data_IF_813270360913
#
_entry.id   IF_813270360913
#
_cell.length_a   1.000
_cell.length_b   1.000
_cell.length_c   1.000
_cell.angle_alpha   90.00
_cell.angle_beta   90.00
_cell.angle_gamma   90.00
#
_symmetry.space_group_name_H-M   'P 1'
#
loop_
_entity.id
_entity.type
_entity.pdbx_description
1 polymer ?
#
# COMPACT_ATOMS: atom_id res chain seq x y z
N UNK A 1 -10.62 -14.28 -17.48
CA UNK A 1 -9.78 -13.49 -16.39
C UNK A 1 -10.91 -13.98 -15.10
N UNK A 2 -11.30 -14.08 -13.75
CA UNK A 2 -11.39 -13.82 -12.90
C UNK A 2 -11.97 -12.57 -12.28
N UNK A 3 -13.34 -12.25 -11.88
CA UNK A 3 -13.90 -11.24 -11.53
C UNK A 3 -14.68 -11.47 -10.83
N UNK A 4 -14.86 -10.98 -9.16
CA UNK A 4 -15.79 -11.33 -8.08
C UNK A 4 -17.42 -10.96 -8.70
N UNK A 5 -18.17 -11.91 -8.90
CA UNK A 5 -19.35 -11.49 -9.41
C UNK A 5 -20.26 -10.98 -8.12
N UNK A 6 -20.02 -11.80 -6.55
CA UNK A 6 -21.08 -11.28 -5.30
C UNK A 6 -20.21 -10.30 -4.70
N UNK A 7 -20.46 -9.47 -4.16
CA UNK A 7 -20.40 -8.21 -2.76
C UNK A 7 -19.09 -9.41 -2.26
N UNK A 8 -19.63 -9.98 -0.92
CA UNK A 8 -19.05 -10.96 -0.47
C UNK A 8 -17.65 -11.23 -0.83
N UNK A 9 -17.61 -11.89 -2.23
CA UNK A 9 -16.50 -12.27 -2.52
C UNK A 9 -15.33 -11.25 -2.65
N UNK A 10 -16.02 -9.96 -2.97
CA UNK A 10 -15.12 -8.34 -3.65
C UNK A 10 -14.90 -7.99 -2.01
N UNK A 11 -15.53 -8.12 -1.23
CA UNK A 11 -15.75 -7.75 0.24
C UNK A 11 -14.13 -8.63 0.82
N UNK A 12 -13.87 -10.00 0.92
CA UNK A 12 -13.23 -11.06 1.06
C UNK A 12 -11.67 -10.40 0.35
N UNK A 13 -12.25 -10.22 -0.98
CA UNK A 13 -10.46 -9.69 -1.57
C UNK A 13 -9.70 -8.50 -1.14
N UNK A 14 -10.92 -7.15 -0.83
CA UNK A 14 -10.28 -6.40 -0.18
C UNK A 14 -10.49 -6.48 1.54
N UNK A 15 -10.52 -7.17 2.16
CA UNK A 15 -9.61 -7.71 3.31
C UNK A 15 -8.63 -8.56 3.39
N UNK A 16 -8.37 -9.19 2.04
CA UNK A 16 -7.22 -9.48 1.77
C UNK A 16 -6.22 -9.09 1.75
N UNK A 17 -6.55 -8.12 0.69
CA UNK A 17 -5.67 -6.86 0.40
C UNK A 17 -5.34 -6.14 1.53
N UNK A 18 -6.27 -5.79 2.63
CA UNK A 18 -5.83 -5.06 3.80
C UNK A 18 -4.87 -6.23 4.37
N UNK A 19 -4.92 -7.32 4.45
CA UNK A 19 -3.75 -8.36 5.61
C UNK A 19 -2.80 -8.21 4.83
N UNK A 20 -2.25 -8.40 3.65
CA UNK A 20 -1.01 -8.14 2.99
C UNK A 20 -0.38 -7.21 2.77
N UNK A 21 -1.24 -5.58 2.46
CA UNK A 21 -0.62 -4.79 2.61
C UNK A 21 -0.31 -4.14 4.55
N UNK A 22 -0.80 -4.68 4.66
CA UNK A 22 -0.43 -4.61 6.42
C UNK A 22 0.51 -5.68 7.01
N UNK A 23 0.82 -6.52 6.59
CA UNK A 23 1.62 -7.70 6.78
C UNK A 23 3.17 -7.78 5.89
N UNK A 24 2.84 -7.24 4.69
CA UNK A 24 4.26 -7.86 4.35
C UNK A 24 5.62 -6.84 4.57
N UNK A 25 5.93 -5.72 5.15
CA UNK A 25 6.36 -4.81 5.94
C UNK A 25 7.19 -5.83 7.05
N UNK A 26 6.61 -6.98 7.52
CA UNK A 26 7.41 -7.48 8.91
C UNK A 26 8.33 -8.59 8.21
N UNK A 27 8.30 -8.53 6.95
CA UNK A 27 9.70 -9.80 6.62
C UNK A 27 10.25 -9.00 6.39
N UNK A 28 10.59 -7.66 6.49
CA UNK A 28 12.18 -6.73 6.44
C UNK A 28 12.40 -6.91 8.10
N UNK A 29 11.41 -7.04 8.91
CA UNK A 29 11.59 -7.17 10.39
C UNK A 29 12.60 -8.66 10.90
N UNK A 30 12.56 -9.50 9.94
CA UNK A 30 13.52 -10.67 10.05
C UNK A 30 14.80 -10.26 9.55
N UNK A 31 14.80 -9.91 8.72
CA UNK A 31 16.46 -9.41 8.12
C UNK A 31 17.39 -8.58 8.77
N UNK A 32 17.50 -8.26 10.50
CA UNK A 32 18.25 -7.63 11.14
C UNK A 32 19.60 -7.04 10.70
N UNK A 33 19.81 -6.11 10.11
CA UNK A 33 20.93 -5.39 9.64
C UNK A 33 20.62 -5.42 8.07
N UNK A 34 20.35 -6.01 7.94
CA UNK A 34 19.77 -5.67 6.15
C UNK A 34 19.01 -4.42 5.67
N UNK A 35 20.22 -3.98 5.38
CA UNK A 35 19.19 -2.21 4.99
C UNK A 35 18.20 -2.38 4.05
N UNK A 36 17.35 -1.51 4.14
CA UNK A 36 16.02 -1.34 3.56
C UNK A 36 15.87 -0.92 2.05
N UNK A 37 17.65 -0.30 1.17
CA UNK A 37 17.63 -0.35 0.40
C UNK A 37 17.99 -0.86 -0.67
N UNK A 38 18.85 -2.62 0.31
CA UNK A 38 19.28 -3.13 -0.51
C UNK A 38 18.14 -4.57 -0.59
N UNK A 39 17.53 -4.69 0.25
CA UNK A 39 16.04 -5.52 1.10
C UNK A 39 15.03 -5.33 -0.19
N UNK A 40 14.76 -3.89 -0.78
CA UNK A 40 14.02 -3.19 -1.85
C UNK A 40 14.39 -4.14 -3.18
N UNK A 41 15.14 -4.71 -3.36
CA UNK A 41 15.80 -5.02 -5.26
C UNK A 41 15.16 -6.92 -5.34
N UNK A 42 15.24 -7.33 -3.99
CA UNK A 42 14.11 -7.94 -3.93
C UNK A 42 12.65 -8.34 -3.74
N UNK A 43 12.50 -7.15 -2.82
CA UNK A 43 11.13 -6.62 -2.76
C UNK A 43 10.20 -6.66 -4.41
N UNK A 44 11.48 -5.59 -5.31
CA UNK A 44 10.86 -5.36 -6.40
C UNK A 44 10.53 -6.59 -7.33
N UNK A 45 11.51 -7.68 -7.48
CA UNK A 45 11.52 -9.03 -7.65
C UNK A 45 10.40 -9.73 -7.32
N UNK A 46 10.15 -9.92 -6.30
CA UNK A 46 8.82 -10.22 -5.62
C UNK A 46 7.63 -9.33 -5.91
N UNK A 47 7.82 -8.29 -6.34
CA UNK A 47 6.43 -7.62 -7.16
C UNK A 47 5.91 -8.14 -8.50
N UNK A 48 7.06 -8.52 -9.43
CA UNK A 48 7.34 -8.96 -10.70
C UNK A 48 6.97 -10.61 -10.58
N UNK A 49 7.16 -11.25 -9.72
CA UNK A 49 6.67 -12.91 -9.63
C UNK A 49 5.49 -12.63 -8.94
N UNK A 50 4.87 -11.81 -8.50
CA UNK A 50 3.68 -12.07 -8.04
C UNK A 50 3.08 -11.62 -8.95
N UNK A 51 2.91 -10.60 -9.60
CA UNK A 51 2.00 -10.29 -10.64
C UNK A 51 1.92 -10.90 -12.54
N UNK A 52 3.17 -11.97 -12.23
CA UNK A 52 2.99 -13.09 -13.05
C UNK A 52 2.77 -13.98 -13.02
N UNK A 53 2.57 -14.38 -11.81
CA UNK A 53 1.68 -16.19 -11.42
C UNK A 53 0.40 -15.45 -11.07
N UNK A 54 -0.12 -14.15 -10.74
CA UNK A 54 -1.53 -13.79 -10.68
C UNK A 54 -2.50 -13.94 -12.08
N UNK A 55 -1.64 -13.36 -12.67
CA UNK A 55 -1.93 -13.35 -14.54
C UNK A 55 -1.69 -14.48 -14.70
N UNK A 56 -1.05 -15.59 -14.87
CA UNK A 56 -0.73 -16.25 -15.41
C UNK A 56 -1.65 -17.45 -14.91
N UNK A 57 -2.06 -17.11 -13.85
CA UNK A 57 -3.51 -17.86 -13.03
C UNK A 57 -4.96 -17.29 -12.74
N UNK A 58 -5.03 -16.48 -11.57
CA UNK A 58 -6.21 -16.33 -11.94
C UNK A 58 -6.80 -15.03 -13.01
N UNK A 59 -5.63 -14.19 -13.73
CA UNK A 59 -5.78 -13.29 -14.89
C UNK A 59 -6.06 -14.02 -16.22
N UNK A 60 -5.89 -15.39 -16.18
CA UNK A 60 -6.01 -16.47 -17.27
C UNK A 60 -7.08 -17.46 -17.41
N UNK A 61 -7.78 -17.87 -15.81
CA UNK A 61 -8.80 -18.66 -15.83
C UNK A 61 -9.75 -17.98 -15.51
N UNK A 62 -11.18 -18.19 -15.85
CA UNK A 62 -12.05 -17.67 -15.72
C UNK A 62 -13.11 -16.71 -16.90
N UNK A 63 -14.01 -16.49 -16.62
CA UNK A 63 -15.28 -16.12 -17.95
C UNK A 63 -15.24 -14.51 -18.69
N UNK A 64 -14.38 -14.01 -17.27
CA UNK A 64 -14.81 -12.46 -17.73
C UNK A 64 -13.84 -11.84 -18.02
N UNK A 65 -14.19 -11.02 -19.17
CA UNK A 65 -13.24 -10.65 -19.98
C UNK A 65 -11.97 -11.32 -20.98
N UNK A 66 -11.22 -11.29 -21.14
CA UNK A 66 -9.74 -10.90 -21.57
C UNK A 66 -8.75 -11.79 -20.98
N UNK A 67 -7.96 -13.10 -21.33
CA UNK A 67 -7.15 -13.95 -20.77
C UNK A 67 -5.58 -12.79 -20.70
N UNK A 68 -5.44 -13.25 -19.60
CA UNK A 68 -3.49 -12.37 -19.01
C UNK A 68 -2.93 -11.76 -20.55
N UNK A 69 -2.60 -12.82 -21.15
CA UNK A 69 -1.69 -12.58 -22.30
C UNK A 69 -2.49 -11.83 -23.31
N UNK A 70 -3.54 -12.20 -23.91
CA UNK A 70 -4.72 -11.23 -24.68
C UNK A 70 -4.99 -10.26 -24.33
N UNK A 71 -5.27 -10.00 -23.15
CA UNK A 71 -5.32 -8.78 -22.81
C UNK A 71 -3.73 -7.65 -22.91
N UNK A 72 -3.21 -8.04 -22.46
CA UNK A 72 -1.84 -7.40 -21.97
C UNK A 72 -1.55 -6.94 -23.72
N UNK A 73 -1.74 -7.88 -25.23
CA UNK A 73 -1.68 -7.67 -26.54
C UNK A 73 -2.37 -6.25 -27.09
N UNK A 74 -3.62 -6.52 -26.13
CA UNK A 74 -5.00 -5.60 -26.76
C UNK A 74 -5.17 -4.16 -25.99
N UNK A 75 -3.92 -4.31 -24.84
CA UNK A 75 -3.88 -3.37 -24.00
C UNK A 75 -3.49 -1.54 -24.84
N UNK A 76 -4.54 -1.12 -24.62
CA UNK A 76 -4.76 0.91 -25.33
C UNK A 76 -3.17 1.12 -24.86
N UNK A 77 -2.54 2.02 -25.51
CA UNK A 77 -1.67 2.99 -24.96
C UNK A 77 -1.81 3.52 -23.85
N UNK A 78 -2.97 4.40 -23.65
CA UNK A 78 -2.89 5.32 -22.81
C UNK A 78 -3.62 4.82 -21.43
N UNK A 79 -3.82 3.90 -20.95
CA UNK A 79 -4.53 3.03 -19.81
C UNK A 79 -2.95 2.63 -19.24
N UNK A 80 -2.20 1.80 -20.29
CA UNK A 80 -0.37 1.50 -20.25
C UNK A 80 0.02 2.63 -19.62
N UNK A 81 0.17 3.55 -20.64
CA UNK A 81 0.65 4.99 -19.53
C UNK A 81 0.35 5.39 -18.23
N UNK A 82 -1.04 5.09 -17.76
CA UNK A 82 -1.86 5.52 -16.40
C UNK A 82 -0.84 4.85 -15.68
N UNK A 83 -1.09 3.22 -15.90
CA UNK A 83 -0.85 1.95 -15.07
C UNK A 83 0.78 1.97 -14.79
N UNK A 84 1.70 2.45 -15.96
CA UNK A 84 3.17 2.89 -15.52
C UNK A 84 3.40 3.56 -14.75
N UNK A 85 2.87 5.33 -15.09
CA UNK A 85 3.07 6.25 -14.11
C UNK A 85 2.37 6.14 -12.76
N UNK A 86 1.50 5.44 -12.75
CA UNK A 86 1.25 4.87 -11.19
C UNK A 86 1.84 4.17 -10.21
N UNK A 87 2.37 3.55 -11.27
CA UNK A 87 3.38 2.28 -10.57
C UNK A 87 4.80 3.19 -10.31
N UNK A 88 5.44 3.89 -10.91
CA UNK A 88 6.44 5.26 -11.24
C UNK A 88 5.92 5.71 -9.86
N UNK A 89 4.87 6.20 -9.73
CA UNK A 89 4.63 7.51 -8.57
C UNK A 89 4.35 6.44 -6.86
N UNK A 90 3.77 5.18 -7.18
CA UNK A 90 4.12 4.41 -5.89
C UNK A 90 5.39 4.04 -5.72
N UNK A 91 6.30 4.45 -6.65
CA UNK A 91 7.55 3.76 -6.12
C UNK A 91 8.30 4.69 -5.07
N UNK A 92 8.18 5.90 -5.74
CA UNK A 92 9.23 7.09 -5.46
C UNK A 92 8.49 7.43 -3.93
N UNK A 93 6.79 7.28 -3.91
CA UNK A 93 6.34 7.24 -2.34
C UNK A 93 7.00 6.15 -1.39
N UNK A 94 6.74 4.67 -2.28
CA UNK A 94 7.08 4.28 -1.05
C UNK A 94 8.72 4.12 -0.58
N UNK A 95 9.26 4.60 -1.42
CA UNK A 95 10.84 4.47 -0.68
C UNK A 95 11.32 6.01 -0.27
N UNK A 96 10.04 7.40 -0.44
CA UNK A 96 10.29 8.37 0.91
C UNK A 96 9.76 7.69 1.41
N UNK A 97 8.52 7.36 1.54
CA UNK A 97 7.91 7.37 3.27
C UNK A 97 8.56 6.31 4.05
N UNK A 98 9.31 5.31 3.83
CA UNK A 98 10.61 4.62 4.57
C UNK A 98 11.78 5.47 5.15
N UNK A 99 11.91 6.59 3.97
CA UNK A 99 13.09 7.48 5.02
C UNK A 99 12.50 8.59 5.64
N UNK A 100 11.15 8.62 5.25
CA UNK A 100 10.25 9.71 6.54
C UNK A 100 10.18 9.31 7.99
N UNK A 101 10.03 7.64 7.80
CA UNK A 101 9.98 7.06 9.05
C UNK A 101 11.22 7.03 9.58
N UNK A 102 12.55 6.81 9.33
CA UNK A 102 13.61 6.85 9.52
C UNK A 102 14.00 8.47 10.35
N UNK A 103 13.62 9.02 9.74
CA UNK A 103 14.04 10.22 10.19
C UNK A 103 13.12 11.27 10.96
N UNK A 104 11.70 11.29 11.06
CA UNK A 104 10.54 11.39 11.41
C UNK A 104 10.22 10.53 12.76
N UNK A 105 10.68 9.43 12.77
CA UNK A 105 9.97 7.97 13.55
C UNK A 105 8.30 8.00 12.92
N UNK A 106 8.27 6.69 13.00
CA UNK A 106 6.89 5.93 13.06
C UNK A 106 5.98 7.33 13.36
N UNK A 107 5.76 7.66 14.18
CA UNK A 107 4.89 8.62 15.30
C UNK A 107 4.16 9.89 14.37
N UNK A 108 5.38 10.18 13.50
CA UNK A 108 5.10 11.31 12.80
C UNK A 108 5.10 11.14 11.41
N UNK A 109 6.17 10.68 10.73
CA UNK A 109 6.08 10.09 9.81
C UNK A 109 4.46 9.35 8.97
N UNK A 110 4.30 8.47 9.90
CA UNK A 110 3.03 7.65 9.30
C UNK A 110 1.97 8.30 9.14
N UNK A 111 1.14 9.52 10.04
CA UNK A 111 -0.26 9.98 10.10
C UNK A 111 -0.27 10.80 8.92
N UNK A 112 1.15 11.45 8.71
CA UNK A 112 1.07 12.42 7.69
C UNK A 112 1.37 11.59 6.35
N UNK A 113 1.91 10.81 5.82
CA UNK A 113 1.77 10.33 4.99
C UNK A 113 0.74 8.93 4.86
N UNK A 114 0.80 8.02 5.88
CA UNK A 114 -0.38 7.25 5.46
C UNK A 114 -2.09 7.80 5.44
N UNK A 115 -2.22 8.96 6.21
CA UNK A 115 -3.40 9.87 6.16
C UNK A 115 -3.71 10.58 5.03
N UNK A 116 -2.78 11.40 4.53
CA UNK A 116 -2.88 12.02 3.27
C UNK A 116 -3.00 10.79 2.07
N UNK A 117 -2.51 10.17 1.81
CA UNK A 117 -2.81 8.55 1.15
C UNK A 117 -4.15 8.72 1.09
N UNK A 118 -4.78 8.38 2.03
CA UNK A 118 -5.65 7.22 2.48
C UNK A 118 -7.38 8.85 1.39
N UNK A 119 -7.12 10.10 1.85
CA UNK A 119 -8.07 11.36 1.65
C UNK A 119 -7.69 11.69 0.36
N UNK A 120 -6.07 11.41 -0.10
CA UNK A 120 -6.27 12.12 -1.46
C UNK A 120 -6.38 10.87 -3.17
N UNK A 121 -6.22 9.33 -2.29
CA UNK A 121 -6.11 8.47 -3.03
C UNK A 121 -7.97 7.97 -3.01
N UNK A 122 -8.75 8.23 -2.19
CA UNK A 122 -9.93 7.64 -2.34
C UNK A 122 -10.58 8.88 -2.74
N UNK A 123 -10.39 10.19 -2.69
CA UNK A 123 -11.37 10.93 -3.02
C UNK A 123 -10.83 11.47 -4.57
N UNK A 124 -9.61 11.31 -4.76
CA UNK A 124 -8.80 11.19 -6.30
C UNK A 124 -9.87 9.71 -7.00
N UNK A 125 -9.86 8.81 -6.62
CA UNK A 125 -10.54 7.89 -7.55
C UNK A 125 -11.77 7.95 -6.98
N UNK A 126 -12.18 8.38 -6.24
CA UNK A 126 -14.26 8.61 -6.53
C UNK A 126 -14.46 9.59 -7.29
N UNK A 127 -13.02 10.28 -7.78
CA UNK A 127 -13.51 11.40 -8.85
C UNK A 127 -13.49 11.05 -10.02
N UNK A 128 -12.54 9.83 -10.15
CA UNK A 128 -12.29 9.21 -11.61
C UNK A 128 -13.67 7.83 -11.95
N UNK A 129 -14.31 7.42 -10.82
CA UNK A 129 -15.18 6.83 -10.81
C UNK A 129 -16.39 6.73 -9.67
N UNK A 130 -16.98 7.12 -9.34
CA UNK A 130 -17.89 7.75 -8.35
C UNK A 130 -18.85 6.66 -8.40
N UNK A 131 -18.75 5.86 -7.07
CA UNK A 131 -19.84 4.68 -6.71
C UNK A 131 -19.71 4.40 -5.55
N UNK A 132 -20.59 4.14 -5.08
CA UNK A 132 -21.36 3.96 -3.44
C UNK A 132 -22.01 5.24 -2.67
N UNK A 133 -22.21 5.25 -1.71
CA UNK A 133 -23.03 6.00 -0.80
C UNK A 133 -21.83 7.30 -0.34
N UNK A 134 -21.81 8.59 -0.60
CA UNK A 134 -20.75 9.38 -1.23
C UNK A 134 -20.72 9.65 0.84
N UNK A 135 -21.82 9.86 1.64
CA UNK A 135 -21.95 9.86 3.11
C UNK A 135 -21.04 9.06 4.01
N UNK A 136 -21.71 7.73 3.65
CA UNK A 136 -20.76 6.60 4.20
C UNK A 136 -19.72 6.12 4.10
N UNK A 137 -19.25 6.69 2.51
CA UNK A 137 -17.82 6.64 2.55
C UNK A 137 -16.94 7.45 2.71
N UNK A 138 -17.04 8.79 2.58
CA UNK A 138 -16.32 9.63 3.44
C UNK A 138 -16.35 9.79 4.98
N UNK A 139 -17.59 10.14 5.65
CA UNK A 139 -17.68 9.64 6.56
C UNK A 139 -16.97 8.10 7.69
N UNK A 140 -17.28 7.61 6.66
CA UNK A 140 -15.85 6.10 7.17
C UNK A 140 -14.41 6.57 6.81
N UNK A 141 -14.10 7.19 5.98
CA UNK A 141 -12.66 7.86 5.39
C UNK A 141 -12.58 8.64 6.45
N UNK A 142 -13.22 9.64 7.26
CA UNK A 142 -12.88 10.31 8.11
C UNK A 142 -12.87 9.85 9.55
N UNK A 143 -13.29 8.58 9.79
CA UNK A 143 -13.09 8.00 11.22
C UNK A 143 -11.83 6.91 10.43
N UNK A 144 -11.39 6.74 9.84
CA UNK A 144 -10.38 6.15 9.71
C UNK A 144 -8.93 6.53 9.40
N UNK A 145 -9.35 8.42 9.17
CA UNK A 145 -8.11 9.14 8.93
C UNK A 145 -7.76 9.54 10.90
N UNK A 146 -8.75 9.55 12.02
CA UNK A 146 -8.58 9.61 13.08
C UNK A 146 -8.50 8.73 13.93
N UNK A 147 -8.76 7.46 13.05
CA UNK A 147 -8.33 6.36 13.58
C UNK A 147 -6.01 6.17 13.45
N UNK A 148 -5.69 6.56 12.30
CA UNK A 148 -4.52 6.76 11.75
C UNK A 148 -4.05 8.13 12.94
N UNK A 149 -4.60 8.81 12.88
CA UNK A 149 -4.10 10.01 13.88
C UNK A 149 -4.04 9.37 15.67
N UNK A 150 -4.75 8.46 15.72
CA UNK A 150 -4.85 7.48 17.48
C UNK A 150 -3.82 6.98 17.42
N UNK A 151 -3.23 5.87 16.07
CA UNK A 151 -2.21 4.86 16.39
C UNK A 151 -1.04 6.03 16.45
N UNK A 152 -0.42 6.94 15.59
CA UNK A 152 0.61 7.67 15.86
C UNK A 152 0.79 8.37 17.31
N UNK A 153 -0.69 8.58 17.93
CA UNK A 153 -0.47 9.47 19.19
C UNK A 153 -0.07 7.80 20.42
N UNK A 154 -0.32 7.11 19.62
CA UNK A 154 -0.44 5.84 20.71
C UNK A 154 1.23 5.70 20.80
N UNK A 155 1.77 5.60 19.57
CA UNK A 155 3.45 5.28 19.21
C UNK A 155 4.26 6.38 19.74
N UNK A 156 3.27 7.83 20.09
CA UNK A 156 3.96 8.73 20.40
C UNK A 156 4.40 9.05 22.12
N UNK A 157 3.32 8.15 22.77
CA UNK A 157 2.99 7.93 24.01
C UNK A 157 3.76 6.79 24.42
N UNK A 158 4.17 5.93 23.65
CA UNK A 158 5.37 5.12 24.31
C UNK A 158 5.95 5.40 24.05
N UNK A 159 6.68 6.04 22.88
CA UNK A 159 8.15 6.72 23.18
C UNK A 159 8.43 7.56 23.93
N UNK A 160 9.06 7.55 25.28
CA UNK A 160 9.18 8.47 26.42
C UNK A 160 10.43 9.90 25.75
N UNK A 161 10.81 9.29 24.47
CA UNK A 161 11.72 10.24 24.10
C UNK A 161 11.04 11.34 23.18
N UNK A 162 11.17 12.95 23.63
CA UNK A 162 10.81 13.81 22.64
C UNK A 162 11.68 14.10 21.64
N UNK A 163 11.88 13.08 20.66
CA UNK A 163 12.42 13.53 19.54
C UNK A 163 12.30 14.92 18.90
N UNK A 164 12.96 15.75 18.81
CA UNK A 164 12.59 16.95 18.36
C UNK A 164 12.35 16.66 16.51
N UNK A 165 10.94 17.25 16.55
CA UNK A 165 10.06 17.24 15.21
C UNK A 165 11.36 17.66 14.13
N UNK A 166 12.05 16.72 13.13
CA UNK A 166 12.80 17.09 11.65
C UNK A 166 11.72 18.28 10.99
N UNK A 167 11.89 18.83 10.94
CA UNK A 167 11.03 19.61 9.63
C UNK A 167 11.81 18.98 8.33
N UNK A 168 12.66 18.84 8.37
CA UNK A 168 12.62 17.84 7.13
C UNK A 168 12.27 16.23 7.00
N UNK A 169 12.12 15.62 7.84
CA UNK A 169 11.45 14.39 7.96
C UNK A 169 9.80 14.44 7.77
N UNK A 170 9.26 16.12 8.38
CA UNK A 170 7.62 16.40 8.11
C UNK A 170 7.54 16.93 6.11
N UNK A 171 8.81 17.27 5.98
CA UNK A 171 8.33 17.48 4.28
C UNK A 171 8.47 16.35 3.51
N UNK A 172 9.89 15.52 4.08
CA UNK A 172 9.87 13.98 3.50
C UNK A 172 8.19 13.41 3.59
N UNK A 173 7.55 13.35 4.60
CA UNK A 173 6.42 12.83 5.03
C UNK A 173 5.31 13.33 4.14
N UNK A 174 4.92 14.94 3.99
CA UNK A 174 4.17 15.13 3.02
C UNK A 174 3.83 14.81 1.83
N UNK A 175 5.32 15.01 1.54
CA UNK A 175 5.83 14.32 -0.48
C UNK A 175 5.31 13.10 -0.92
N UNK A 176 5.88 12.02 0.68
CA UNK A 176 5.15 10.87 0.51
C UNK A 176 4.27 10.49 0.42
N UNK A 177 3.14 10.86 1.16
CA UNK A 177 2.15 10.89 1.34
C UNK A 177 0.64 11.55 0.14
N UNK A 178 1.21 12.53 -0.57
CA UNK A 178 0.84 13.19 -1.31
C UNK A 178 1.18 12.44 -2.86
N UNK A 179 2.24 11.75 -2.76
CA UNK A 179 2.39 11.17 -4.18
C UNK A 179 1.64 9.54 -3.75
N UNK A 180 1.75 9.19 -2.44
CA UNK A 180 0.85 8.05 -2.24
C UNK A 180 -0.25 7.60 -2.62
N UNK A 181 -1.12 8.78 -2.17
CA UNK A 181 -2.64 9.46 -2.73
C UNK A 181 -2.98 9.02 -4.10
N UNK A 182 -1.67 10.08 -4.89
CA UNK A 182 -1.68 10.30 -5.73
C UNK A 182 -1.81 8.66 -6.98
N UNK A 183 -1.12 7.52 -6.29
CA UNK A 183 -0.90 6.74 -7.34
C UNK A 183 -2.16 5.86 -7.99
N UNK A 184 -3.36 5.30 -6.48
CA UNK A 184 -4.10 4.79 -7.05
C UNK A 184 -5.50 5.34 -7.85
N UNK A 185 -5.60 6.71 -8.05
CA UNK A 185 -6.42 7.57 -8.92
C UNK A 185 -5.68 6.93 -10.61
N UNK A 186 -4.61 7.26 -10.50
CA UNK A 186 -4.01 6.75 -11.93
C UNK A 186 -4.28 5.45 -12.15
N UNK A 187 -3.99 4.16 -11.37
CA UNK A 187 -4.56 3.09 -11.74
C UNK A 187 -5.35 2.83 -11.85
N UNK A 188 -7.14 3.85 -10.91
CA UNK A 188 -8.30 3.69 -11.19
C UNK A 188 -8.77 4.53 -12.48
N UNK A 189 -7.39 5.23 -13.48
CA UNK A 189 -7.74 5.68 -14.54
C UNK A 189 -7.71 4.71 -15.91
N UNK A 190 -6.39 4.02 -15.41
CA UNK A 190 -5.95 3.20 -16.46
C UNK A 190 -6.96 1.88 -16.72
N UNK A 191 -7.99 1.54 -15.70
CA UNK A 191 -9.16 0.53 -15.66
C UNK A 191 -10.19 1.27 -16.45
N UNK A 192 -10.28 2.34 -16.88
CA UNK A 192 -11.20 3.08 -17.78
C UNK A 192 -10.97 3.07 -18.95
N UNK A 193 -12.40 3.47 -19.75
CA UNK A 193 -12.25 4.10 -21.23
C UNK A 193 -12.03 3.11 -22.18
N UNK A 194 -11.99 3.14 -23.21
CA UNK A 194 -11.23 2.44 -24.33
C UNK A 194 -10.54 1.48 -24.38
N UNK A 195 -10.71 0.25 -25.01
CA UNK A 195 -9.45 -0.20 -24.27
C UNK A 195 -8.75 -0.70 -22.94
N UNK A 196 -9.30 -0.19 -22.28
CA UNK A 196 -8.90 -0.64 -20.93
C UNK A 196 -8.86 -2.03 -20.66
N UNK A 197 -7.38 -2.41 -20.13
CA UNK A 197 -7.31 -3.64 -20.08
C UNK A 197 -7.69 -4.33 -18.76
N UNK A 198 -7.74 -5.15 -18.29
CA UNK A 198 -8.41 -5.83 -16.51
C UNK A 198 -7.22 -5.25 -16.06
N UNK A 199 -7.94 -5.80 -14.44
CA UNK A 199 -7.17 -5.45 -13.33
C UNK A 199 -5.89 -6.49 -13.05
N UNK A 200 -5.39 -7.66 -14.05
CA UNK A 200 -3.92 -8.63 -13.70
C UNK A 200 -3.51 -7.88 -15.05
N UNK A 201 -3.30 -6.88 -16.35
CA UNK A 201 -2.88 -6.67 -16.90
C UNK A 201 -2.15 -5.39 -16.60
N UNK A 202 -3.36 -4.55 -15.60
CA UNK A 202 -3.23 -3.35 -15.04
C UNK A 202 -2.28 -3.68 -13.92
N UNK A 203 -1.68 -4.11 -12.89
CA UNK A 203 -0.91 -4.96 -11.77
C UNK A 203 0.20 -4.49 -12.64
N UNK A 204 0.55 -5.90 -13.50
CA UNK A 204 1.48 -5.96 -14.45
C UNK A 204 2.42 -4.59 -15.05
N UNK A 205 1.42 -3.78 -15.54
CA UNK A 205 2.23 -2.41 -16.14
C UNK A 205 2.74 -1.53 -14.88
N UNK A 206 1.93 -1.30 -13.91
CA UNK A 206 2.57 -0.83 -12.72
C UNK A 206 3.46 -1.31 -12.18
N UNK A 207 3.56 -2.72 -12.05
CA UNK A 207 4.63 -3.23 -11.45
C UNK A 207 6.25 -3.27 -12.64
N UNK A 208 6.09 -3.00 -13.81
CA UNK A 208 6.70 -2.70 -14.76
C UNK A 208 7.32 -1.45 -14.59
N UNK A 209 6.63 -0.35 -14.26
CA UNK A 209 6.36 1.19 -13.59
C UNK A 209 7.48 1.28 -12.41
N UNK A 210 7.06 0.20 -11.58
CA UNK A 210 7.69 0.46 -9.93
C UNK A 210 9.41 0.00 -10.37
N UNK A 211 9.25 -1.49 -11.36
CA UNK A 211 10.74 -1.88 -11.35
C UNK A 211 11.99 -0.68 -12.32
N UNK A 212 11.12 -0.47 -13.36
CA UNK A 212 11.89 0.67 -13.92
C UNK A 212 12.14 1.93 -13.33
N UNK A 213 11.27 2.33 -11.90
CA UNK A 213 11.69 3.80 -11.29
C UNK A 213 12.55 2.96 -10.54
N UNK A 214 12.44 2.37 -10.04
CA UNK A 214 13.33 1.58 -8.56
C UNK A 214 15.08 1.49 -9.02
N UNK A 215 15.35 1.30 -10.31
CA UNK A 215 16.72 1.08 -11.03
C UNK A 215 17.00 2.60 -10.21
N UNK A 216 16.75 3.43 -10.79
CA UNK A 216 17.61 4.88 -10.92
C UNK A 216 17.53 5.41 -9.89
N UNK A 217 15.81 5.22 -8.38
CA UNK A 217 15.34 6.19 -7.69
C UNK A 217 16.39 5.57 -6.30
N UNK A 218 16.09 4.14 -6.59
CA UNK A 218 16.52 2.99 -4.91
C UNK A 218 18.10 3.69 -5.55
N UNK A 219 18.61 3.12 -6.52
CA UNK A 219 20.01 3.81 -6.15
C UNK A 219 20.46 4.69 -6.13
N UNK A 220 19.97 6.03 -6.33
CA UNK A 220 20.48 7.33 -5.79
C UNK A 220 19.87 7.43 -4.53
N UNK A 221 19.01 6.79 -3.46
CA UNK A 221 19.09 6.63 -1.95
C UNK A 221 19.80 5.66 -1.43
N UNK A 222 20.59 5.06 -2.29
CA UNK A 222 22.08 3.93 -1.31
C UNK A 222 23.05 5.00 -1.94
N UNK A 223 23.27 5.86 -3.03
CA UNK A 223 23.99 6.88 -2.44
C UNK A 223 24.27 7.90 -1.81
N UNK A 224 23.12 8.44 -1.75
CA UNK A 224 22.67 9.93 -0.94
C UNK A 224 21.64 9.37 0.03
N UNK A 225 21.70 8.52 1.11
CA UNK A 225 20.84 8.20 1.77
C UNK A 225 19.73 9.43 2.61
N UNK A 226 18.57 9.41 2.41
CA UNK A 226 17.77 11.06 2.92
C UNK A 226 17.80 10.91 4.94
N UNK A 227 18.56 9.62 5.53
CA UNK A 227 18.57 9.67 7.14
C UNK A 227 19.86 9.78 7.46
N UNK A 228 20.87 10.40 6.71
CA UNK A 228 21.93 10.90 7.00
C UNK A 228 23.30 9.21 6.96
N UNK A 229 22.65 8.27 7.15
CA UNK A 229 23.49 7.44 7.26
C UNK A 229 24.52 7.20 5.63
N UNK A 230 25.98 6.21 6.31
CA UNK A 230 26.40 5.86 5.23
C UNK A 230 25.90 5.42 3.96
N UNK A 231 26.72 5.43 2.63
CA UNK A 231 25.80 4.94 1.67
C UNK A 231 25.96 3.37 1.73
N UNK A 232 24.55 2.95 1.18
CA UNK A 232 24.66 1.55 0.97
C UNK A 232 25.66 0.91 -0.57
N UNK A 233 26.29 0.08 -0.05
CA UNK A 233 27.01 -0.45 -1.46
C UNK A 233 26.60 -1.72 -1.68
N UNK A 234 26.25 -1.49 -3.03
CA UNK A 234 25.96 -3.25 -3.87
C UNK A 234 26.66 -4.16 -3.39
N UNK A 235 28.17 -4.42 -2.65
CA UNK A 235 28.77 -5.69 -2.09
C UNK A 235 27.79 -6.14 -0.87
N UNK A 236 27.14 -5.57 -0.35
CA UNK A 236 26.23 -5.81 1.30
C UNK A 236 25.10 -6.95 1.11
N UNK A 237 24.95 -6.22 -0.51
CA UNK A 237 23.50 -6.89 -1.03
C UNK A 237 24.11 -8.69 -1.11
N UNK A 238 25.30 -8.84 -2.38
CA UNK A 238 26.05 -10.06 -2.88
C UNK A 238 26.30 -10.79 -1.41
N UNK A 239 26.46 -9.82 -0.77
CA UNK A 239 27.23 -10.79 0.73
C UNK A 239 25.67 -11.14 1.88
N UNK A 240 24.53 -10.80 1.74
CA UNK A 240 23.57 -11.33 2.62
C UNK A 240 23.07 -12.69 2.59
N UNK A 241 22.54 -12.91 3.58
CA UNK A 241 22.13 -14.31 3.47
C UNK A 241 20.95 -14.43 2.38
N UNK A 242 20.82 -15.77 1.64
CA UNK A 242 19.94 -16.40 0.95
C UNK A 242 18.68 -16.50 1.71
N UNK A 243 18.56 -16.53 2.71
CA UNK A 243 17.41 -16.05 3.65
C UNK A 243 16.66 -14.76 3.95
N UNK A 244 17.70 -13.97 3.33
CA UNK A 244 17.06 -12.23 3.61
C UNK A 244 17.07 -12.23 1.91
N UNK A 245 17.00 -12.49 1.15
CA UNK A 245 16.59 -12.38 -0.09
C UNK A 245 15.10 -13.20 -0.49
N UNK A 246 15.18 -14.34 0.37
CA UNK A 246 13.98 -15.39 -0.06
C UNK A 246 12.55 -14.03 1.19
N UNK A 247 13.23 -13.84 2.03
CA UNK A 247 12.17 -12.71 2.70
C UNK A 247 11.97 -11.55 2.28
N UNK A 248 12.70 -10.95 0.93
CA UNK A 248 12.75 -9.85 0.59
C UNK A 248 11.99 -9.77 -0.76
N UNK A 249 11.89 -11.47 -1.47
CA UNK A 249 10.65 -11.24 -2.69
C UNK A 249 9.99 -11.98 -1.83
N UNK A 250 9.37 -12.37 -0.82
CA UNK A 250 8.18 -12.85 -0.06
C UNK A 250 7.18 -11.59 -0.06
N UNK A 251 7.92 -10.63 0.59
CA UNK A 251 7.52 -9.26 1.05
C UNK A 251 6.57 -8.90 0.08
N UNK A 252 7.66 -8.51 -1.28
CA UNK A 252 7.62 -7.97 -2.35
C UNK A 252 5.81 -8.66 -2.98
N UNK A 253 6.03 -9.88 -3.06
CA UNK A 253 5.01 -10.75 -3.40
C UNK A 253 3.77 -10.97 -2.44
N UNK A 254 3.69 -10.28 -1.58
CA UNK A 254 2.60 -10.14 -0.50
C UNK A 254 2.26 -9.18 -0.87
N UNK A 255 2.64 -7.91 -0.55
CA UNK A 255 2.35 -6.74 -1.63
C UNK A 255 1.80 -7.08 -2.68
N UNK A 256 2.34 -7.15 -3.28
CA UNK A 256 1.38 -7.32 -4.90
C UNK A 256 0.00 -8.48 -4.60
N UNK A 257 -0.04 -9.43 -3.88
CA UNK A 257 -1.11 -10.05 -3.91
C UNK A 257 -2.00 -8.95 -3.49
N UNK A 258 -1.75 -8.24 -2.35
CA UNK A 258 -2.43 -7.49 -1.82
C UNK A 258 -2.96 -6.61 -3.09
N UNK A 259 -2.05 -6.28 -3.65
CA UNK A 259 -2.77 -4.93 -4.88
C UNK A 259 -3.31 -5.13 -5.78
N UNK A 260 -3.34 -7.03 -6.20
CA UNK A 260 -3.91 -7.97 -7.36
C UNK A 260 -5.50 -8.11 -6.53
N UNK A 261 -5.79 -8.14 -5.49
CA UNK A 261 -6.76 -8.72 -4.60
C UNK A 261 -7.66 -7.16 -4.66
N UNK A 262 -7.06 -5.90 -4.49
CA UNK A 262 -7.48 -4.77 -4.28
C UNK A 262 -8.43 -4.40 -5.62
N UNK A 263 -7.20 -4.06 -6.63
CA UNK A 263 -7.33 -3.97 -8.50
C UNK A 263 -8.60 -4.77 -8.92
N UNK A 264 -8.62 -5.71 -8.24
CA UNK A 264 -10.06 -7.29 -9.17
C UNK A 264 -10.87 -6.87 -8.43
N UNK A 265 -10.90 -6.51 -7.06
CA UNK A 265 -12.19 -6.28 -6.33
C UNK A 265 -12.40 -4.52 -6.82
N UNK A 266 -11.88 -3.69 -6.99
CA UNK A 266 -12.18 -2.11 -7.40
C UNK A 266 -13.15 -2.27 -8.46
N UNK A 267 -12.76 -3.39 -9.56
CA UNK A 267 -13.47 -3.47 -10.84
C UNK A 267 -14.81 -4.48 -11.11
N UNK A 268 -15.24 -5.09 -9.83
CA UNK A 268 -16.47 -5.35 -9.23
C UNK A 268 -17.55 -4.21 -9.14
N UNK A 269 -18.79 -4.55 -10.32
CA UNK A 269 -19.75 -3.49 -10.60
C UNK A 269 -20.49 -2.94 -9.61
N UNK A 270 -20.34 -3.53 -8.27
CA UNK A 270 -21.02 -2.99 -7.36
C UNK A 270 -19.82 -1.93 -6.23
N UNK A 271 -18.50 -2.46 -6.51
CA UNK A 271 -17.02 -1.91 -5.26
C UNK A 271 -17.11 -0.46 -5.79
N UNK A 272 -16.43 -0.52 -6.58
CA UNK A 272 -15.93 0.99 -7.41
C UNK A 272 -14.28 0.98 -6.63
N UNK A 273 -13.42 1.68 -7.25
CA UNK A 273 -11.86 1.93 -6.99
C UNK A 273 -11.99 2.57 -5.52
N UNK A 274 -12.64 4.02 -5.20
CA UNK A 274 -12.74 4.54 -4.11
C UNK A 274 -12.78 3.31 -2.68
N UNK A 275 -13.94 2.64 -2.61
CA UNK A 275 -14.12 1.94 -1.65
C UNK A 275 -13.00 0.97 -1.47
N UNK A 276 -12.75 0.10 -2.22
CA UNK A 276 -11.41 -0.81 -2.63
C UNK A 276 -10.28 -0.51 -2.36
N UNK A 277 -10.14 0.59 -2.62
CA UNK A 277 -8.46 1.11 -1.93
C UNK A 277 -8.63 2.16 -0.28
N UNK A 278 -9.82 2.33 -0.10
CA UNK A 278 -10.37 3.34 1.22
C UNK A 278 -10.03 1.80 2.77
N UNK A 279 -10.37 0.86 1.71
CA UNK A 279 -10.63 -0.63 2.55
C UNK A 279 -8.95 -1.59 2.77
N UNK A 280 -8.50 -1.14 1.99
CA UNK A 280 -6.98 -1.57 1.58
C UNK A 280 -6.22 -0.50 2.72
N UNK A 281 -6.34 0.62 2.97
CA UNK A 281 -5.95 0.89 4.19
C UNK A 281 -5.82 1.09 5.39
N UNK A 282 -7.17 -0.03 5.52
CA UNK A 282 -7.41 -0.71 6.99
C UNK A 282 -6.10 -1.30 7.44
N UNK A 283 -4.92 -1.85 6.36
CA UNK A 283 -3.48 -1.97 6.14
C UNK A 283 -2.74 -1.63 7.89
N UNK A 284 -2.87 -0.45 8.26
CA UNK A 284 -2.53 0.03 9.37
C UNK A 284 -2.71 -0.55 10.35
N UNK A 285 -4.18 -0.91 10.72
CA UNK A 285 -4.78 -1.58 11.60
C UNK A 285 -4.01 -2.68 12.44
N UNK A 286 -3.52 -3.44 10.85
CA UNK A 286 -3.36 -4.95 10.51
C UNK A 286 -1.79 -4.72 11.09
N UNK A 287 -1.00 -3.98 10.78
CA UNK A 287 0.44 -3.26 11.25
C UNK A 287 0.44 -3.42 12.36
N UNK A 288 -0.44 -2.79 12.77
CA UNK A 288 -0.67 -2.30 14.64
C UNK A 288 -0.93 -3.74 15.80
N UNK A 289 -1.99 -4.35 14.63
CA UNK A 289 -2.04 -5.74 15.49
C UNK A 289 -0.97 -6.29 15.65
N UNK A 290 0.17 -6.68 14.25
CA UNK A 290 1.36 -7.18 14.26
C UNK A 290 2.28 -6.64 15.62
N UNK A 291 2.06 -4.61 15.87
CA UNK A 291 3.07 -4.17 16.80
C UNK A 291 2.52 -4.70 18.20
N UNK A 292 1.44 -5.11 18.38
CA UNK A 292 0.76 -5.32 19.64
C UNK A 292 0.85 -6.80 20.29
N UNK A 293 0.46 -7.61 19.01
CA UNK A 293 -0.17 -9.22 19.68
C UNK A 293 1.16 -9.80 19.45
N UNK A 294 2.18 -9.60 18.12
CA UNK A 294 3.37 -10.34 17.79
C UNK A 294 4.20 -9.86 18.53
N UNK A 295 4.68 -8.56 17.88
CA UNK A 295 6.01 -7.90 18.17
C UNK A 295 6.26 -7.36 19.86
N UNK A 296 4.85 -7.51 20.51
CA UNK A 296 4.45 -6.94 21.66
C UNK A 296 5.27 -5.36 21.99
N UNK A 297 5.05 -4.56 21.18
CA UNK A 297 5.83 -3.20 21.37
C UNK A 297 5.08 -2.24 22.51
N UNK A 298 3.77 -2.75 22.97
CA UNK A 298 3.09 -1.90 24.09
C UNK A 298 3.16 -2.33 25.18
N UNK A 299 4.13 -3.66 25.09
CA UNK A 299 3.76 -4.67 26.47
C UNK A 299 3.85 -3.50 27.91
N UNK A 300 4.82 -2.51 27.48
CA UNK A 300 6.05 -1.81 28.55
C UNK A 300 4.86 -0.38 28.58
N UNK A 301 4.24 -0.09 27.98
CA UNK A 301 3.59 1.24 27.54
C UNK A 301 2.55 1.67 27.84
N UNK A 302 2.72 3.16 28.29
CA UNK A 302 1.85 3.88 29.45
C UNK A 302 0.10 3.55 29.50
N UNK A 303 -0.70 3.64 30.32
CA UNK A 303 -1.99 3.61 30.31
C UNK A 303 -2.68 4.20 28.90
N UNK A 304 -1.93 5.37 29.07
CA UNK A 304 -2.96 6.59 28.09
C UNK A 304 -2.34 6.34 26.73
N UNK A 305 -1.02 5.41 26.03
CA UNK A 305 -0.84 4.80 25.21
C UNK A 305 -1.58 3.59 24.61
N UNK A 306 -2.01 2.89 25.19
CA UNK A 306 -3.24 1.70 25.40
C UNK A 306 -4.61 2.07 25.16
N UNK A 307 -4.72 3.09 25.76
CA UNK A 307 -6.25 3.42 25.65
C UNK A 307 -6.38 4.39 24.38
N UNK A 308 -5.31 5.09 24.11
CA UNK A 308 -5.43 5.41 22.48
C UNK A 308 -5.40 4.58 21.19
N UNK A 309 -4.66 3.35 21.32
CA UNK A 309 -4.54 2.46 20.85
C UNK A 309 -6.30 1.83 21.00
N UNK A 310 -6.62 1.15 21.93
CA UNK A 310 -7.81 1.06 22.08
C UNK A 310 -8.69 1.61 20.88
N UNK A 311 -8.65 2.88 21.77
CA UNK A 311 -10.19 4.21 20.31
C UNK A 311 -9.38 3.71 19.34
N UNK A 312 -8.17 3.80 18.09
CA UNK A 312 -7.57 3.63 17.24
C UNK A 312 -8.69 2.10 16.51
N UNK A 313 -8.75 1.38 17.16
CA UNK A 313 -9.32 0.03 16.93
C UNK A 313 -10.00 0.05 16.68
N UNK A 314 -11.66 0.80 17.60
CA UNK A 314 -12.90 1.29 17.77
C UNK A 314 -13.37 2.28 16.15
N UNK A 315 -12.06 3.10 16.53
CA UNK A 315 -12.50 4.03 14.91
C UNK A 315 -12.01 3.46 13.59
N UNK A 316 -11.01 2.41 14.12
CA UNK A 316 -10.80 1.69 12.14
C UNK A 316 -12.35 0.72 11.91
N UNK A 317 -12.56 0.03 13.13
CA UNK A 317 -13.59 -1.09 12.72
C UNK A 317 -14.70 0.14 12.42
N UNK A 318 -15.59 1.11 13.12
CA UNK A 318 -16.92 1.44 12.67
C UNK A 318 -16.26 2.31 11.24
N UNK A 319 -15.21 2.67 10.70
CA UNK A 319 -14.74 3.26 9.93
C UNK A 319 -14.61 2.35 8.48
N UNK A 320 -14.06 1.05 8.68
CA UNK A 320 -14.08 0.20 7.83
C UNK A 320 -15.44 -0.26 7.24
N UNK A 321 -16.10 -0.54 8.51
CA UNK A 321 -17.45 -0.90 8.17
C UNK A 321 -18.31 -0.08 7.98
N UNK A 322 -18.29 1.58 7.96
CA UNK A 322 -19.01 2.48 6.88
C UNK A 322 -18.74 2.87 5.70
N UNK A 323 -17.47 2.27 5.45
CA UNK A 323 -16.43 2.24 4.05
C UNK A 323 -17.34 1.32 3.08
N UNK A 324 -17.19 -0.66 3.61
CA UNK A 324 -17.80 -1.83 3.43
C UNK A 324 -19.40 -2.03 2.84
N UNK A 325 -20.17 -0.80 3.95
CA UNK A 325 -21.58 -0.85 3.74
C UNK A 325 -21.88 -0.03 2.40
N UNK A 326 -20.73 1.34 2.22
CA UNK A 326 -21.37 2.24 1.39
C UNK A 326 -21.81 1.70 -0.41
N UNK A 327 -21.17 1.11 -0.71
CA UNK A 327 -21.79 0.50 -2.30
C UNK A 327 -22.66 -0.68 -1.78
N UNK A 328 -23.43 -0.86 -1.15
CA UNK A 328 -25.02 -1.23 -0.73
C UNK A 328 -26.13 -0.38 -0.71
N UNK A 329 -25.85 0.39 -0.53
CA UNK A 329 -26.90 2.08 -0.65
C UNK A 329 -26.60 3.18 -1.17
N UNK A 330 -25.87 2.47 -2.49
CA UNK A 330 -26.26 3.74 -3.84
C UNK A 330 -27.33 4.10 -4.24
#
# INVERSE_FOLDING_TARGET
>A
MYQPELYGIALLFMIISMLCWGSWANTMKLCAGFRFQLFYWDYVIGLIVGAVIWGGTLGSFGSAGRSFISDIAHAGLRPVVFAVIGGVIFNIANLLLVAAIDIAGLAVAFPIGIGLALVIGAVGSYLVSPQGNALLLFGGIALVATAIVLDAMAYRLREASRAAMSRRGIVVSLIAGVLMGCFYPFVSRAMTGENAPGPYAILFFFVIGVAACAIPVNYLLMRMPLDGREPAAMKGYWQASGTWHLWGILGGAIWCTGAMMNFVASQAHIVGPAVSYSIGQGATMISACWGVFIWKEFASAPSRSKVALAWMFVFFLCGLTAIAVAPLFS
#
